data_IF_965959374707
#
_entry.id   IF_965959374707
#
_cell.length_a   1.000
_cell.length_b   1.000
_cell.length_c   1.000
_cell.angle_alpha   90.00
_cell.angle_beta   90.00
_cell.angle_gamma   90.00
#
_symmetry.space_group_name_H-M   'P 1'
#
loop_
_entity.id
_entity.type
_entity.pdbx_description
1 polymer ?
#
# COMPACT_ATOMS: atom_id res chain seq x y z
N UNK A 1 13.52 9.23 5.65
CA UNK A 1 12.10 9.65 5.38
C UNK A 1 11.73 8.58 6.06
N UNK A 2 10.70 8.66 7.09
CA UNK A 2 9.98 7.62 7.37
C UNK A 2 8.85 6.86 6.54
N UNK A 3 8.42 5.59 6.35
CA UNK A 3 7.30 5.65 5.61
C UNK A 3 5.98 4.23 6.50
N UNK A 4 4.84 4.80 6.13
CA UNK A 4 3.97 4.25 6.91
C UNK A 4 2.71 3.75 5.89
N UNK A 5 2.26 2.60 6.11
CA UNK A 5 1.07 1.81 5.45
C UNK A 5 0.24 1.75 6.62
N UNK A 6 -0.75 2.01 6.52
CA UNK A 6 -2.16 1.67 7.69
C UNK A 6 -1.46 2.05 8.89
N UNK A 7 -1.00 3.13 9.30
CA UNK A 7 -0.81 3.30 10.27
C UNK A 7 1.04 2.55 10.95
N UNK A 8 1.24 1.45 10.11
CA UNK A 8 2.27 0.76 10.56
C UNK A 8 3.37 1.44 9.68
N UNK A 9 4.78 1.40 10.59
CA UNK A 9 5.81 1.91 10.20
C UNK A 9 6.55 0.69 9.29
N UNK A 10 6.79 1.08 7.96
CA UNK A 10 7.88 0.00 7.05
C UNK A 10 9.21 0.40 6.77
N UNK A 11 9.79 -0.43 6.59
CA UNK A 11 11.53 0.00 6.14
C UNK A 11 11.16 0.82 4.39
N UNK A 12 12.14 2.03 4.62
CA UNK A 12 12.08 2.30 3.31
C UNK A 12 12.98 1.56 2.35
N UNK A 13 12.25 1.25 1.45
CA UNK A 13 13.09 0.11 0.55
C UNK A 13 13.32 1.15 -0.94
N UNK A 14 14.25 1.16 -1.90
CA UNK A 14 14.61 1.97 -2.62
C UNK A 14 13.79 0.92 -4.23
N UNK A 15 12.87 1.86 -4.82
CA UNK A 15 12.23 1.43 -5.87
C UNK A 15 10.75 0.72 -5.00
N UNK A 16 10.63 0.58 -3.55
CA UNK A 16 9.00 0.77 -3.16
C UNK A 16 8.67 -0.72 -3.05
N UNK A 17 7.39 -0.80 -3.02
CA UNK A 17 6.70 -2.28 -2.71
C UNK A 17 5.53 -2.11 -4.12
N UNK A 18 5.63 -3.64 -4.69
CA UNK A 18 4.74 -3.59 -5.82
C UNK A 18 3.31 -3.86 -4.87
N UNK A 19 2.08 -3.27 -5.29
CA UNK A 19 1.11 -3.79 -5.10
C UNK A 19 0.11 -4.74 -5.51
N UNK A 20 -0.62 -6.03 -5.00
CA UNK A 20 -0.96 -6.94 -5.34
C UNK A 20 -2.41 -7.03 -4.78
N UNK A 21 -3.13 -7.08 -5.71
CA UNK A 21 -4.69 -6.71 -5.44
C UNK A 21 -5.23 -8.32 -5.79
N UNK A 22 -5.66 -8.91 -4.74
CA UNK A 22 -6.42 -10.07 -5.19
C UNK A 22 -7.35 -10.43 -5.97
N UNK A 23 -8.57 -8.67 -5.53
CA UNK A 23 -10.03 -8.46 -6.44
C UNK A 23 -9.39 -7.85 -7.85
N UNK A 24 -9.59 -8.56 -8.82
CA UNK A 24 -8.79 -7.60 -10.13
C UNK A 24 -9.72 -6.28 -10.63
N UNK A 25 -9.12 -5.30 -10.51
CA UNK A 25 -9.81 -3.85 -11.34
C UNK A 25 -9.22 -3.91 -12.77
N UNK A 26 -10.15 -3.31 -13.65
CA UNK A 26 -9.90 -2.76 -15.01
C UNK A 26 -9.68 -1.38 -15.13
N UNK A 27 -9.80 -0.68 -14.01
CA UNK A 27 -9.85 0.73 -14.12
C UNK A 27 -9.47 1.78 -13.18
N UNK A 28 -8.50 2.69 -13.23
CA UNK A 28 -7.79 2.97 -12.06
C UNK A 28 -8.22 4.72 -12.15
N UNK A 29 -8.88 5.37 -11.38
CA UNK A 29 -8.35 6.84 -11.61
C UNK A 29 -7.57 7.38 -10.67
N UNK A 30 -6.77 8.46 -10.96
CA UNK A 30 -5.72 8.79 -9.73
C UNK A 30 -5.48 10.64 -10.27
N UNK A 31 -5.11 10.71 -9.18
CA UNK A 31 -5.32 12.48 -9.12
C UNK A 31 -4.29 12.68 -8.18
N UNK A 32 -3.67 14.18 -8.40
CA UNK A 32 -2.63 14.64 -6.92
C UNK A 32 -2.44 15.97 -7.25
N UNK A 33 -2.81 15.80 -5.75
CA UNK A 33 -2.45 17.69 -5.13
C UNK A 33 -1.30 18.44 -4.65
N UNK A 34 -0.80 19.08 -5.05
CA UNK A 34 0.43 19.50 -4.26
C UNK A 34 0.36 20.76 -3.62
N UNK A 35 0.33 20.72 -2.57
CA UNK A 35 0.60 22.09 -1.38
C UNK A 35 1.89 22.15 -0.74
N UNK A 36 2.39 23.75 -0.63
CA UNK A 36 3.42 24.07 0.36
C UNK A 36 4.89 23.09 0.07
N UNK A 37 4.84 22.49 -1.11
CA UNK A 37 5.66 21.23 -1.08
C UNK A 37 5.58 19.93 -0.49
N UNK A 38 4.40 19.49 -0.25
CA UNK A 38 4.23 18.41 0.02
C UNK A 38 2.88 17.83 -1.28
N UNK A 39 3.39 16.23 -1.39
CA UNK A 39 2.22 15.85 -2.47
C UNK A 39 1.04 14.55 -1.91
N UNK A 40 -0.15 15.19 -2.26
CA UNK A 40 -1.48 13.54 -2.06
C UNK A 40 -1.27 13.71 -3.39
N UNK A 41 -1.24 11.96 -3.31
CA UNK A 41 -1.95 11.16 -4.39
C UNK A 41 -2.91 10.90 -3.79
N UNK A 42 -4.32 9.97 -4.96
CA UNK A 42 -4.83 9.82 -4.79
C UNK A 42 -5.40 8.90 -5.69
N UNK A 43 -5.76 7.37 -5.35
CA UNK A 43 -6.10 6.02 -5.94
C UNK A 43 -7.50 5.44 -6.42
N UNK A 44 -8.35 5.74 -7.50
CA UNK A 44 -9.64 5.30 -7.30
C UNK A 44 -9.64 4.44 -7.84
N UNK A 45 -9.91 2.78 -7.59
CA UNK A 45 -10.09 1.51 -8.32
C UNK A 45 -11.61 1.34 -8.81
N UNK A 46 -11.74 0.75 -9.67
CA UNK A 46 -13.05 -0.15 -9.64
C UNK A 46 -13.63 -1.31 -9.14
N UNK A 47 -12.60 -2.04 -8.82
CA UNK A 47 -13.08 -3.10 -7.77
C UNK A 47 -13.24 -2.56 -6.30
N UNK A 48 -13.63 -1.38 -5.75
CA UNK A 48 -13.39 -0.97 -4.52
C UNK A 48 -12.23 -0.21 -3.89
N UNK A 49 -11.49 -0.42 -4.08
CA UNK A 49 -9.76 0.09 -3.64
C UNK A 49 -9.81 1.55 -3.97
N UNK A 50 -9.39 2.12 -2.64
CA UNK A 50 -8.92 3.24 -2.31
C UNK A 50 -7.53 3.25 -2.05
N UNK A 51 -6.86 3.95 -2.51
CA UNK A 51 -4.87 4.30 -2.07
C UNK A 51 -4.68 5.89 -1.62
N UNK A 52 -4.44 6.25 -0.68
CA UNK A 52 -4.45 7.81 -0.42
C UNK A 52 -2.69 7.67 -0.12
N UNK A 53 -1.74 8.58 -0.60
CA UNK A 53 -0.38 8.77 -0.14
C UNK A 53 0.17 10.18 0.16
N UNK A 54 0.39 10.19 0.73
CA UNK A 54 0.73 11.42 1.30
C UNK A 54 2.17 11.68 1.54
N UNK A 55 3.06 12.60 0.73
CA UNK A 55 4.46 12.66 1.01
C UNK A 55 4.25 14.12 1.48
N UNK A 56 5.43 13.99 2.52
CA UNK A 56 5.72 15.14 3.02
C UNK A 56 7.82 14.87 3.33
N UNK A 57 8.80 16.06 3.60
CA UNK A 57 9.53 16.06 3.40
C UNK A 57 10.48 15.23 4.61
N UNK A 58 9.16 14.91 5.47
CA UNK A 58 9.89 13.68 7.01
C UNK A 58 9.42 12.79 6.61
N UNK A 59 8.16 12.34 6.15
CA UNK A 59 7.54 10.87 6.16
C UNK A 59 6.61 10.87 4.91
N UNK A 60 6.41 9.39 4.31
CA UNK A 60 5.60 8.95 3.84
C UNK A 60 4.47 8.05 3.90
N UNK A 61 3.00 8.76 3.86
CA UNK A 61 2.08 8.22 4.43
C UNK A 61 0.85 7.88 3.94
N UNK A 62 0.80 5.86 3.69
CA UNK A 62 -0.28 5.76 2.78
C UNK A 62 -1.04 5.31 3.21
N UNK A 63 -2.52 5.23 3.15
CA UNK A 63 -3.57 4.63 3.45
C UNK A 63 -4.06 3.52 2.35
N UNK A 64 -4.96 2.91 2.68
CA UNK A 64 -5.67 1.84 1.77
C UNK A 64 -6.44 1.57 2.69
N UNK A 65 -8.09 1.07 2.24
CA UNK A 65 -9.27 1.04 2.67
C UNK A 65 -9.61 -0.13 2.61
N UNK A 66 -8.56 -0.94 2.87
CA UNK A 66 -8.71 -2.90 3.31
C UNK A 66 -7.49 -2.85 4.15
N UNK A 67 -7.47 -4.01 4.89
CA UNK A 67 -6.74 -4.23 5.21
C UNK A 67 -4.93 -4.90 4.34
N UNK A 68 -4.05 -5.09 4.60
CA UNK A 68 -2.49 -5.42 4.07
C UNK A 68 -2.19 -6.32 4.46
N UNK A 69 -1.40 -7.19 3.64
CA UNK A 69 -0.42 -8.27 3.95
C UNK A 69 0.68 -7.82 3.39
N UNK A 70 2.04 -7.35 4.27
CA UNK A 70 3.31 -6.95 3.72
C UNK A 70 3.97 -7.90 3.64
N UNK A 71 4.93 -8.65 2.53
CA UNK A 71 5.98 -9.38 2.45
C UNK A 71 7.18 -8.63 1.77
N UNK A 72 8.24 -8.74 2.79
CA UNK A 72 9.23 -7.87 3.35
C UNK A 72 10.30 -8.14 2.16
N UNK A 73 10.22 -9.77 2.34
CA UNK A 73 11.52 -10.38 1.50
C UNK A 73 11.43 -10.44 -0.14
N UNK A 74 9.92 -9.67 -1.07
CA UNK A 74 9.74 -10.26 -1.95
C UNK A 74 8.85 -8.99 -2.10
N UNK A 75 8.80 -7.69 -1.19
CA UNK A 75 8.42 -5.95 -1.10
C UNK A 75 7.41 -6.18 -2.07
N UNK A 76 6.53 -7.14 -1.88
CA UNK A 76 5.31 -7.07 -1.82
C UNK A 76 3.82 -6.62 -1.05
N UNK A 77 2.93 -5.88 -1.32
CA UNK A 77 1.97 -5.50 -0.45
C UNK A 77 1.09 -5.90 -1.16
N UNK A 78 0.14 -7.11 -0.28
CA UNK A 78 -1.29 -7.44 -0.60
C UNK A 78 -2.35 -7.20 -0.09
N UNK A 79 -3.07 -6.36 -0.76
CA UNK A 79 -4.55 -5.78 -0.82
C UNK A 79 -5.93 -6.37 -0.74
N UNK A 80 -6.25 -7.25 0.64
CA UNK A 80 -6.78 -7.92 1.13
C UNK A 80 -8.47 -7.99 0.89
N UNK A 81 -9.34 -8.97 0.22
CA UNK A 81 -10.62 -8.72 0.48
C UNK A 81 -11.25 -9.52 1.54
N UNK A 82 -12.36 -9.45 2.10
CA UNK A 82 -12.88 -10.17 3.37
C UNK A 82 -13.26 -11.57 3.19
N UNK A 83 -12.56 -12.13 4.31
CA UNK A 83 -12.06 -13.44 4.35
C UNK A 83 -10.73 -14.14 4.00
N UNK A 84 -9.81 -13.05 3.69
CA UNK A 84 -8.64 -13.48 3.70
C UNK A 84 -7.56 -14.13 4.82
N UNK A 85 -7.29 -15.46 4.86
CA UNK A 85 -6.59 -15.29 5.58
C UNK A 85 -4.41 -15.10 5.25
N UNK A 86 -4.07 -15.04 6.38
CA UNK A 86 -2.67 -14.63 5.78
C UNK A 86 -1.85 -15.55 6.80
N UNK A 87 -0.99 -16.24 6.35
CA UNK A 87 0.47 -16.92 6.99
C UNK A 87 1.69 -15.81 6.67
N UNK A 88 2.27 -16.14 8.18
CA UNK A 88 3.64 -15.09 7.63
C UNK A 88 4.55 -15.86 8.39
N UNK A 89 5.58 -15.71 7.62
CA UNK A 89 6.54 -16.79 7.92
C UNK A 89 8.15 -15.95 8.63
N UNK A 90 8.73 -16.32 9.33
CA UNK A 90 9.95 -15.56 9.74
C UNK A 90 11.22 -15.23 9.08
N UNK A 91 11.11 -15.61 7.40
CA UNK A 91 11.67 -15.11 6.67
C UNK A 91 11.07 -13.79 6.24
N UNK A 92 9.96 -13.16 6.38
CA UNK A 92 9.73 -12.03 6.04
C UNK A 92 8.57 -11.64 5.11
N UNK A 93 8.37 -13.39 4.77
CA UNK A 93 7.83 -13.60 3.19
C UNK A 93 5.92 -14.00 3.90
N UNK A 94 5.31 -13.86 3.30
CA UNK A 94 3.53 -14.00 3.63
C UNK A 94 2.78 -14.84 2.45
N UNK A 95 2.38 -15.41 2.83
CA UNK A 95 1.19 -16.22 1.64
C UNK A 95 0.10 -16.15 2.24
N UNK A 96 -1.14 -15.90 1.20
CA UNK A 96 -2.52 -15.43 1.15
C UNK A 96 -2.96 -16.57 0.97
N UNK A 97 -4.33 -17.17 1.90
CA UNK A 97 -5.12 -18.45 1.97
C UNK A 97 -6.33 -17.83 1.56
#
# INVERSE_FOLDING_TARGET
MRVFLNGQELEFVEGGYEYVFLKPYKRCVQDKVVKDGRELYIQYYDNGVRIRTLITPKEITTLINRDVAVDHKNRKIYILEEGNQVLRHDDGTVEVI
#
